data_IF_362205251555
#
_entry.id   IF_362205251555
#
_cell.length_a   1.000
_cell.length_b   1.000
_cell.length_c   1.000
_cell.angle_alpha   90.00
_cell.angle_beta   90.00
_cell.angle_gamma   90.00
#
_symmetry.space_group_name_H-M   'P 1'
#
loop_
_entity.id
_entity.type
_entity.pdbx_description
1 polymer ?
#
# COMPACT_ATOMS: atom_id res chain seq x y z
N UNK A 1 49.73 21.74 24.19
CA UNK A 1 48.46 22.42 22.94
C UNK A 1 48.58 20.72 22.36
N UNK A 2 47.64 19.66 22.43
CA UNK A 2 47.52 19.01 21.72
C UNK A 2 45.78 18.49 21.10
N UNK A 3 45.98 18.88 19.60
CA UNK A 3 44.65 17.93 18.63
C UNK A 3 43.79 18.56 18.79
N UNK A 4 43.71 19.74 17.37
CA UNK A 4 42.30 20.27 16.57
C UNK A 4 42.19 18.92 15.69
N UNK A 5 41.18 18.13 15.63
CA UNK A 5 41.21 16.78 14.43
C UNK A 5 40.04 17.22 13.66
N UNK A 6 40.63 17.70 12.52
CA UNK A 6 39.73 18.49 11.37
C UNK A 6 39.10 16.78 10.99
N UNK A 7 37.77 17.08 10.63
CA UNK A 7 36.73 16.40 10.14
C UNK A 7 36.41 16.62 8.28
N UNK A 8 36.47 16.29 7.99
CA UNK A 8 36.85 16.48 6.79
C UNK A 8 35.55 15.56 5.49
N UNK A 9 34.61 16.63 5.27
CA UNK A 9 32.90 16.03 4.73
C UNK A 9 33.20 15.26 3.18
N UNK A 10 33.17 14.25 2.40
CA UNK A 10 33.29 14.16 1.16
C UNK A 10 32.27 13.50 0.62
N UNK A 11 31.53 14.03 -0.47
CA UNK A 11 30.60 13.97 -0.91
C UNK A 11 30.72 13.01 -2.41
N UNK A 12 30.36 11.68 -1.65
CA UNK A 12 30.44 10.25 -2.38
C UNK A 12 29.65 10.15 -3.49
N UNK A 13 29.89 10.38 -4.91
CA UNK A 13 29.20 10.13 -5.95
C UNK A 13 29.18 8.77 -6.43
N UNK A 14 28.01 8.04 -6.92
CA UNK A 14 28.08 6.90 -7.44
C UNK A 14 27.15 6.79 -8.86
N UNK A 15 27.89 6.50 -9.84
CA UNK A 15 27.36 6.28 -11.35
C UNK A 15 26.58 4.66 -11.04
N UNK A 16 25.06 5.20 -11.50
CA UNK A 16 24.41 3.93 -11.67
C UNK A 16 24.44 2.58 -12.98
N UNK A 17 24.80 1.70 -12.28
CA UNK A 17 24.85 0.11 -13.64
C UNK A 17 23.58 -0.28 -13.61
N UNK A 18 23.52 -0.45 -15.17
CA UNK A 18 22.15 -1.09 -15.86
C UNK A 18 21.70 -2.29 -15.48
N UNK A 19 20.51 -2.63 -14.90
CA UNK A 19 20.19 -3.78 -14.48
C UNK A 19 19.74 -4.75 -15.83
N UNK A 20 20.20 -6.02 -15.92
CA UNK A 20 19.38 -7.03 -17.09
C UNK A 20 18.43 -7.95 -16.38
N UNK A 21 17.49 -7.86 -17.84
CA UNK A 21 16.29 -8.36 -17.59
C UNK A 21 16.08 -9.94 -17.76
N UNK A 22 15.68 -10.31 -16.79
CA UNK A 22 15.14 -12.13 -17.05
C UNK A 22 13.57 -12.27 -16.20
N UNK A 23 12.34 -13.07 -17.21
CA UNK A 23 11.55 -12.94 -17.07
C UNK A 23 10.83 -14.28 -16.39
N UNK A 24 9.91 -14.37 -15.84
CA UNK A 24 9.19 -16.01 -15.28
C UNK A 24 7.56 -14.82 -14.74
N UNK A 25 6.90 -16.83 -14.40
CA UNK A 25 5.31 -16.34 -14.83
C UNK A 25 4.86 -16.25 -13.31
N UNK A 26 3.41 -15.45 -13.69
CA UNK A 26 2.41 -15.96 -13.24
C UNK A 26 1.78 -16.48 -11.54
N UNK A 27 0.98 -15.82 -11.08
CA UNK A 27 0.22 -16.16 -9.32
C UNK A 27 -1.19 -16.22 -9.64
N UNK A 28 -1.91 -17.33 -9.03
CA UNK A 28 -3.35 -17.37 -8.87
C UNK A 28 -4.69 -16.69 -8.41
N UNK A 29 -5.33 -17.04 -8.68
CA UNK A 29 -6.53 -16.45 -9.38
C UNK A 29 -7.62 -15.92 -7.94
N UNK A 30 -7.70 -16.42 -6.38
CA UNK A 30 -8.14 -16.58 -5.69
C UNK A 30 -8.10 -15.69 -4.37
N UNK A 31 -7.68 -14.80 -4.91
CA UNK A 31 -7.18 -13.48 -3.58
C UNK A 31 -7.55 -12.04 -4.10
N UNK A 32 -8.29 -11.82 -5.32
CA UNK A 32 -8.44 -11.05 -6.30
C UNK A 32 -9.19 -9.92 -6.78
N UNK A 33 -11.06 -10.42 -5.43
CA UNK A 33 -11.59 -10.03 -5.63
C UNK A 33 -12.29 -8.99 -4.68
N UNK A 34 -11.97 -8.19 -4.78
CA UNK A 34 -12.33 -6.87 -3.76
C UNK A 34 -13.78 -7.02 -2.89
N UNK A 35 -13.83 -6.21 -1.98
CA UNK A 35 -15.63 -6.96 -0.73
C UNK A 35 -16.64 -5.85 -1.60
N UNK A 36 -16.04 -5.01 -2.25
CA UNK A 36 -17.03 -3.97 -2.64
C UNK A 36 -17.66 -4.48 -4.09
N UNK A 37 -16.77 -5.00 -5.44
CA UNK A 37 -17.06 -6.00 -6.52
C UNK A 37 -17.87 -7.32 -5.86
N UNK A 38 -17.49 -7.83 -5.01
CA UNK A 38 -18.69 -9.17 -4.34
C UNK A 38 -20.18 -8.04 -4.19
N UNK A 39 -20.25 -7.56 -3.53
CA UNK A 39 -21.99 -6.68 -3.45
C UNK A 39 -22.07 -6.32 -4.42
N UNK A 40 -21.54 -5.60 -5.24
CA UNK A 40 -21.69 -5.20 -6.38
C UNK A 40 -22.47 -6.44 -7.50
N UNK A 41 -21.98 -7.53 -7.45
CA UNK A 41 -22.08 -8.73 -8.45
C UNK A 41 -23.08 -9.56 -7.72
N UNK A 42 -23.06 -9.13 -6.40
CA UNK A 42 -24.47 -10.16 -6.06
C UNK A 42 -25.32 -9.26 -6.05
N UNK A 43 -25.63 -8.02 -6.29
CA UNK A 43 -27.10 -7.13 -6.62
C UNK A 43 -27.42 -7.25 -7.57
N UNK A 44 -26.26 -7.62 -8.76
CA UNK A 44 -26.74 -7.65 -10.22
C UNK A 44 -27.48 -9.26 -10.40
N UNK A 45 -26.46 -10.23 -9.57
CA UNK A 45 -27.05 -11.84 -9.32
C UNK A 45 -28.71 -11.95 -8.94
N UNK A 46 -29.07 -10.84 -7.78
CA UNK A 46 -30.19 -10.76 -7.56
C UNK A 46 -31.37 -10.24 -8.69
N UNK A 47 -30.95 -8.93 -8.87
CA UNK A 47 -32.00 -8.30 -10.04
C UNK A 47 -32.41 -9.24 -10.82
N UNK A 48 -30.92 -9.42 -11.71
CA UNK A 48 -31.42 -11.22 -12.85
C UNK A 48 -32.18 -11.87 -12.40
N UNK A 49 -32.28 -12.94 -11.22
CA UNK A 49 -32.79 -13.74 -10.80
C UNK A 49 -34.31 -13.12 -10.60
N UNK A 50 -34.06 -11.98 -9.76
CA UNK A 50 -35.81 -11.60 -9.62
C UNK A 50 -36.65 -11.45 -11.21
N UNK A 51 -36.09 -10.84 -11.88
CA UNK A 51 -36.47 -10.37 -13.13
C UNK A 51 -36.91 -11.29 -14.33
N UNK A 52 -35.89 -12.75 -14.13
CA UNK A 52 -36.28 -13.70 -15.07
C UNK A 52 -37.27 -14.47 -13.90
N UNK A 53 -37.21 -14.68 -11.99
CA UNK A 53 -38.74 -15.31 -12.32
C UNK A 53 -40.02 -14.34 -12.40
N UNK A 54 -39.80 -13.44 -12.16
CA UNK A 54 -41.20 -12.42 -12.38
C UNK A 54 -41.51 -12.81 -14.46
N UNK A 55 -40.39 -12.89 -15.05
CA UNK A 55 -40.77 -12.98 -16.74
C UNK A 55 -41.17 -14.60 -16.81
N UNK A 56 -40.50 -15.24 -16.21
CA UNK A 56 -41.26 -16.69 -16.10
C UNK A 56 -42.87 -16.62 -15.63
N UNK A 57 -43.32 -16.16 -14.52
CA UNK A 57 -44.50 -15.96 -13.84
C UNK A 57 -45.64 -15.43 -15.10
N UNK A 58 -44.92 -14.46 -15.56
CA UNK A 58 -46.09 -13.07 -16.51
C UNK A 58 -46.01 -13.67 -17.45
N UNK A 59 -44.90 -14.69 -18.09
CA UNK A 59 -44.95 -14.88 -19.69
C UNK A 59 -45.40 -16.34 -19.91
N UNK A 60 -45.87 -17.80 -18.81
CA UNK A 60 -45.80 -18.52 -18.85
C UNK A 60 -44.63 -19.37 -19.40
N UNK A 61 -43.68 -18.80 -19.88
CA UNK A 61 -42.24 -19.59 -20.82
C UNK A 61 -41.48 -20.43 -19.55
N UNK A 62 -40.70 -21.70 -20.02
CA UNK A 62 -39.68 -22.06 -19.67
C UNK A 62 -38.99 -21.16 -18.78
N UNK A 63 -38.29 -21.57 -18.04
CA UNK A 63 -37.64 -21.00 -17.12
C UNK A 63 -36.09 -20.45 -17.51
N UNK A 64 -35.54 -21.68 -18.40
CA UNK A 64 -34.72 -21.18 -19.20
C UNK A 64 -34.32 -20.56 -20.19
N UNK A 65 -35.57 -20.08 -21.37
CA UNK A 65 -36.23 -19.43 -22.06
C UNK A 65 -36.13 -17.84 -21.67
N UNK A 66 -37.10 -17.83 -20.27
CA UNK A 66 -37.27 -16.42 -19.41
C UNK A 66 -35.69 -16.08 -19.14
N UNK A 67 -34.89 -17.06 -18.50
CA UNK A 67 -33.24 -16.45 -18.22
C UNK A 67 -33.00 -15.97 -19.72
N UNK A 68 -32.53 -16.43 -20.50
CA UNK A 68 -32.36 -16.12 -21.95
C UNK A 68 -32.78 -14.57 -22.24
N UNK A 69 -33.61 -14.18 -22.53
CA UNK A 69 -34.69 -13.37 -22.94
C UNK A 69 -34.31 -12.25 -21.63
N UNK A 70 -34.51 -12.30 -20.63
CA UNK A 70 -34.02 -11.54 -19.76
C UNK A 70 -32.60 -10.75 -19.64
N UNK A 71 -31.54 -11.80 -19.81
CA UNK A 71 -30.06 -11.51 -20.12
C UNK A 71 -30.16 -10.60 -21.54
N UNK A 72 -31.18 -11.30 -22.49
CA UNK A 72 -30.81 -9.98 -24.02
C UNK A 72 -31.81 -8.83 -23.58
N UNK A 73 -32.52 -8.50 -22.85
CA UNK A 73 -33.45 -6.95 -22.36
C UNK A 73 -31.94 -6.94 -21.52
N UNK A 74 -31.55 -7.45 -20.68
CA UNK A 74 -30.93 -6.21 -19.51
C UNK A 74 -29.48 -5.96 -20.44
N UNK A 75 -28.70 -6.24 -21.18
CA UNK A 75 -27.79 -5.96 -21.84
C UNK A 75 -28.47 -5.05 -23.50
N UNK A 76 -29.73 -4.74 -23.38
CA UNK A 76 -30.20 -4.25 -24.82
C UNK A 76 -29.79 -4.99 -26.26
N UNK A 77 -29.70 -5.75 -26.37
CA UNK A 77 -29.31 -6.51 -27.17
C UNK A 77 -30.99 -7.10 -27.84
N UNK A 78 -32.05 -7.46 -27.11
CA UNK A 78 -33.09 -8.28 -27.27
C UNK A 78 -33.78 -7.45 -28.79
N UNK A 79 -34.83 -7.95 -29.07
CA UNK A 79 -35.65 -7.07 -30.49
C UNK A 79 -36.33 -6.44 -29.41
N UNK A 80 -37.18 -5.24 -29.72
CA UNK A 80 -38.44 -4.74 -29.34
C UNK A 80 -39.71 -5.65 -29.16
N UNK A 81 -40.13 -5.89 -27.78
CA UNK A 81 -41.33 -6.46 -28.07
C UNK A 81 -42.46 -5.58 -28.62
N UNK A 82 -42.55 -5.54 -29.69
CA UNK A 82 -43.72 -4.17 -30.50
C UNK A 82 -44.97 -5.37 -30.55
N UNK A 83 -44.94 -6.48 -30.91
CA UNK A 83 -45.89 -7.76 -31.67
C UNK A 83 -46.72 -8.27 -29.84
N UNK A 84 -45.96 -7.79 -28.78
CA UNK A 84 -46.24 -8.77 -27.33
C UNK A 84 -46.74 -7.62 -26.56
N UNK A 85 -47.65 -8.94 -25.51
CA UNK A 85 -48.32 -8.32 -24.53
C UNK A 85 -47.60 -6.76 -23.55
N UNK A 86 -49.30 -6.00 -23.36
CA UNK A 86 -48.79 -4.71 -22.45
C UNK A 86 -47.78 -5.26 -21.20
N UNK A 87 -47.88 -6.26 -20.50
CA UNK A 87 -46.89 -6.52 -19.49
C UNK A 87 -45.79 -6.89 -19.86
N UNK A 88 -45.68 -7.29 -21.00
CA UNK A 88 -43.86 -7.93 -21.65
C UNK A 88 -43.62 -6.58 -22.25
N UNK A 89 -43.72 -5.96 -22.86
CA UNK A 89 -43.56 -4.41 -23.14
C UNK A 89 -42.53 -3.78 -21.94
N UNK A 90 -43.86 -3.78 -20.54
CA UNK A 90 -43.13 -3.02 -19.64
C UNK A 90 -42.65 -3.86 -18.54
N UNK A 91 -42.06 -5.20 -18.45
CA UNK A 91 -41.15 -5.65 -18.10
C UNK A 91 -40.20 -5.78 -19.12
N UNK A 92 -39.90 -5.78 -20.28
CA UNK A 92 -38.75 -5.30 -21.04
C UNK A 92 -37.84 -3.45 -20.60
N UNK A 93 -38.84 -2.91 -21.00
CA UNK A 93 -38.66 -1.42 -20.69
C UNK A 93 -37.99 -1.32 -19.39
N UNK A 94 -38.56 -1.83 -18.09
CA UNK A 94 -37.95 -2.22 -16.72
C UNK A 94 -36.71 -2.77 -16.24
N UNK A 95 -36.95 -3.86 -17.27
CA UNK A 95 -35.48 -5.03 -17.55
C UNK A 95 -34.38 -4.20 -18.12
N UNK A 96 -34.29 -3.10 -18.97
CA UNK A 96 -33.70 -2.43 -19.80
C UNK A 96 -33.33 -1.36 -18.72
N UNK A 97 -33.89 -0.94 -18.13
CA UNK A 97 -33.60 0.50 -17.39
C UNK A 97 -32.69 -0.13 -15.97
N UNK A 98 -32.95 -1.54 -15.57
CA UNK A 98 -31.92 -2.11 -14.50
C UNK A 98 -30.60 -2.32 -15.23
N UNK A 99 -31.10 -3.04 -16.47
CA UNK A 99 -29.81 -3.11 -17.43
C UNK A 99 -28.81 -1.39 -17.63
N UNK A 100 -29.18 -0.56 -17.77
CA UNK A 100 -28.79 0.48 -18.35
C UNK A 100 -27.93 1.10 -16.79
N UNK A 101 -28.97 1.30 -15.74
CA UNK A 101 -28.32 1.31 -14.63
C UNK A 101 -26.69 0.28 -13.79
N UNK A 102 -27.25 -1.10 -14.39
CA UNK A 102 -26.14 -2.22 -13.81
C UNK A 102 -25.31 -2.08 -14.57
N UNK A 103 -25.26 -1.65 -16.07
CA UNK A 103 -23.86 -1.93 -16.89
C UNK A 103 -22.62 -1.13 -16.85
N UNK A 104 -23.00 0.39 -16.34
CA UNK A 104 -21.84 1.25 -16.14
C UNK A 104 -20.90 0.22 -15.02
N UNK A 105 -21.70 -0.31 -13.63
CA UNK A 105 -21.41 -1.12 -12.73
C UNK A 105 -20.17 -2.14 -12.62
N UNK A 106 -20.61 -2.70 -13.97
CA UNK A 106 -20.07 -4.17 -14.27
C UNK A 106 -19.15 -3.53 -15.15
N UNK A 107 -18.93 -2.62 -16.01
CA UNK A 107 -17.98 -2.67 -16.49
C UNK A 107 -17.13 -1.75 -15.57
N UNK A 108 -17.29 -0.99 -15.00
CA UNK A 108 -15.99 -0.49 -13.77
C UNK A 108 -15.65 -1.83 -13.13
N UNK A 109 -16.41 -2.60 -12.64
CA UNK A 109 -15.89 -3.46 -11.56
C UNK A 109 -14.95 -4.77 -12.10
N UNK A 110 -15.72 -4.95 -13.83
CA UNK A 110 -14.36 -5.50 -14.96
C UNK A 110 -12.90 -5.15 -14.55
N UNK A 111 -13.18 -3.52 -14.96
CA UNK A 111 -12.26 -2.60 -14.85
C UNK A 111 -11.19 -2.99 -13.90
N UNK A 112 -12.04 -2.55 -12.94
CA UNK A 112 -11.19 -3.25 -11.46
C UNK A 112 -10.48 -4.33 -11.24
N UNK A 113 -11.22 -5.49 -12.07
CA UNK A 113 -10.98 -6.38 -11.55
C UNK A 113 -9.82 -6.92 -12.48
N UNK A 114 -9.96 -6.22 -13.45
CA UNK A 114 -8.69 -6.25 -14.73
C UNK A 114 -7.07 -5.07 -14.08
N UNK A 115 -7.76 -3.93 -13.63
CA UNK A 115 -6.68 -3.20 -13.17
C UNK A 115 -5.41 -3.97 -12.01
N UNK A 116 -6.31 -4.56 -11.02
CA UNK A 116 -6.00 -5.24 -9.64
C UNK A 116 -5.07 -6.23 -9.95
N UNK A 117 -5.53 -7.19 -10.94
CA UNK A 117 -5.01 -8.17 -11.99
C UNK A 117 -3.98 -8.09 -12.52
N UNK A 118 -3.80 -6.78 -13.00
CA UNK A 118 -2.12 -6.19 -13.43
C UNK A 118 -1.62 -5.91 -12.64
N UNK A 119 -1.94 -5.34 -11.65
CA UNK A 119 -1.47 -4.11 -10.52
C UNK A 119 -0.71 -5.76 -9.07
N UNK A 120 -1.00 -6.72 -8.96
CA UNK A 120 -1.06 -7.78 -8.39
C UNK A 120 0.01 -8.93 -8.86
N UNK A 121 -0.26 -9.28 -10.28
CA UNK A 121 0.35 -9.76 -10.98
C UNK A 121 1.84 -9.30 -11.42
N UNK A 122 2.16 -8.40 -11.14
CA UNK A 122 3.45 -7.21 -11.47
C UNK A 122 4.26 -7.83 -10.50
N UNK A 123 3.65 -7.81 -8.99
CA UNK A 123 4.67 -7.68 -7.90
C UNK A 123 5.37 -9.01 -7.88
N UNK A 124 6.82 -8.57 -7.75
CA UNK A 124 7.26 -9.68 -7.90
C UNK A 124 7.56 -10.36 -5.87
N UNK A 125 6.93 -11.53 -6.10
CA UNK A 125 7.30 -12.30 -4.65
C UNK A 125 8.58 -12.13 -4.27
N UNK A 126 9.64 -12.04 -2.64
CA UNK A 126 10.84 -12.25 -2.36
C UNK A 126 11.45 -13.70 -3.07
N UNK A 127 12.78 -14.04 -3.58
CA UNK A 127 13.36 -14.97 -3.97
C UNK A 127 12.98 -15.72 -2.47
N UNK A 128 13.19 -17.34 -3.03
CA UNK A 128 13.02 -18.27 -1.26
C UNK A 128 14.63 -18.26 -0.86
N UNK A 129 15.54 -18.06 -1.64
CA UNK A 129 16.48 -17.93 -0.83
C UNK A 129 17.17 -15.74 -0.80
N UNK A 130 16.73 -15.53 -0.03
CA UNK A 130 17.07 -14.15 0.24
C UNK A 130 17.12 -13.92 1.77
N UNK A 131 18.58 -12.75 1.74
CA UNK A 131 19.24 -12.92 2.94
C UNK A 131 19.98 -11.63 2.83
N UNK A 132 20.20 -10.64 4.27
CA UNK A 132 20.76 -9.15 4.33
C UNK A 132 19.85 -7.86 3.71
N UNK A 133 18.66 -8.17 3.52
CA UNK A 133 18.04 -7.08 3.08
C UNK A 133 16.69 -6.23 3.82
N UNK A 134 16.73 -5.20 3.68
CA UNK A 134 15.63 -4.40 4.01
C UNK A 134 14.69 -4.66 3.90
N UNK A 135 13.61 -5.16 5.39
CA UNK A 135 11.78 -4.71 5.10
C UNK A 135 11.71 -4.20 5.20
N UNK A 136 10.63 -3.09 4.08
CA UNK A 136 10.17 -1.90 4.57
C UNK A 136 8.69 -2.07 4.09
N UNK A 137 8.20 -1.55 5.70
CA UNK A 137 6.65 -1.62 5.86
C UNK A 137 5.93 -0.39 5.29
N UNK A 138 4.79 0.00 4.63
CA UNK A 138 4.32 1.12 3.67
C UNK A 138 5.16 1.82 3.07
N UNK A 139 4.19 1.75 1.87
CA UNK A 139 4.67 2.27 0.43
C UNK A 139 3.85 3.41 0.34
N UNK A 140 3.16 4.07 1.16
CA UNK A 140 2.68 5.93 0.92
C UNK A 140 3.98 6.63 1.13
N UNK A 141 3.87 8.01 1.47
CA UNK A 141 4.35 9.26 0.90
C UNK A 141 5.98 9.01 1.77
N UNK A 142 5.90 8.33 2.55
CA UNK A 142 7.58 8.52 3.21
C UNK A 142 8.41 7.39 2.78
N UNK A 143 7.60 5.96 2.97
CA UNK A 143 8.09 4.85 2.03
C UNK A 143 8.98 5.05 1.24
N UNK A 144 7.84 5.34 -0.26
CA UNK A 144 7.90 5.60 -1.33
C UNK A 144 9.52 6.70 -1.22
N UNK A 145 9.87 7.35 -0.61
CA UNK A 145 11.34 8.45 -0.73
C UNK A 145 12.03 6.90 -0.30
N UNK A 146 12.00 6.55 1.19
CA UNK A 146 12.84 5.28 1.46
C UNK A 146 13.18 4.46 0.63
N UNK A 147 12.30 4.00 -0.11
CA UNK A 147 12.55 2.87 -1.33
C UNK A 147 13.33 3.50 -2.45
N UNK A 148 12.77 4.62 -3.14
CA UNK A 148 14.08 5.53 -3.92
C UNK A 148 14.96 5.63 -3.40
N UNK A 149 15.38 6.00 -2.16
CA UNK A 149 17.14 5.66 -1.94
C UNK A 149 17.29 4.82 -1.25
N UNK A 150 16.98 3.75 -0.78
CA UNK A 150 18.07 2.50 -0.56
C UNK A 150 18.08 1.49 -1.92
N UNK A 151 17.39 1.85 -3.02
CA UNK A 151 17.68 1.58 -4.31
C UNK A 151 19.04 2.36 -4.61
N UNK A 152 18.94 3.84 -4.86
CA UNK A 152 20.21 4.44 -5.15
C UNK A 152 21.31 3.75 -4.36
N UNK A 153 20.62 3.23 -3.61
CA UNK A 153 22.59 2.75 -2.70
C UNK A 153 22.60 1.54 -2.93
N UNK A 154 21.78 0.92 -3.81
CA UNK A 154 21.82 -0.55 -3.80
C UNK A 154 21.70 -1.46 -3.26
N UNK A 155 21.16 -0.79 -1.94
CA UNK A 155 20.30 -1.85 -0.78
C UNK A 155 19.09 -2.82 -1.00
N UNK A 156 19.39 -4.31 -0.93
CA UNK A 156 18.25 -5.22 -1.51
C UNK A 156 17.38 -4.73 -0.36
N UNK A 157 16.18 -4.73 -0.92
CA UNK A 157 14.94 -4.47 0.23
C UNK A 157 13.56 -5.05 -0.72
N UNK A 158 12.77 -5.82 0.23
CA UNK A 158 11.35 -6.25 0.17
C UNK A 158 10.75 -5.42 0.69
N UNK A 159 9.27 -5.10 0.17
CA UNK A 159 8.67 -3.81 0.62
C UNK A 159 7.14 -5.26 1.27
N UNK A 160 6.71 -4.39 2.09
CA UNK A 160 5.14 -4.98 2.44
C UNK A 160 3.92 -3.72 2.55
N UNK A 161 3.24 -3.70 1.92
CA UNK A 161 2.10 -3.13 1.77
C UNK A 161 0.65 -3.26 1.48
N UNK A 162 -0.33 -2.79 2.41
CA UNK A 162 -1.54 -3.75 2.56
C UNK A 162 -2.67 -2.67 1.02
N UNK A 163 -2.55 -1.58 1.39
CA UNK A 163 -3.12 -1.01 0.11
C UNK A 163 -2.17 -1.61 -1.23
N UNK A 164 -3.08 -2.15 -2.54
CA UNK A 164 -2.46 -2.36 -3.65
C UNK A 164 -2.13 -1.43 -4.19
N UNK A 165 -2.86 -0.05 -4.25
CA UNK A 165 -2.98 1.42 -5.32
C UNK A 165 -1.67 1.72 -4.08
N UNK A 166 -1.74 1.51 -3.23
CA UNK A 166 -0.42 2.73 -2.68
C UNK A 166 0.28 3.48 -3.34
N UNK A 167 0.90 4.66 -3.21
CA UNK A 167 1.60 5.62 -4.23
C UNK A 167 3.06 4.92 -4.63
N UNK A 168 3.39 4.03 -3.62
CA UNK A 168 5.10 3.76 -4.06
C UNK A 168 4.78 2.17 -4.36
N UNK A 169 3.51 1.54 -4.58
CA UNK A 169 3.62 0.33 -5.51
C UNK A 169 4.07 0.42 -6.95
N UNK A 170 3.29 1.26 -7.49
CA UNK A 170 3.97 1.27 -8.97
C UNK A 170 5.46 2.10 -9.01
N UNK A 171 6.03 2.64 -8.47
CA UNK A 171 7.77 2.85 -8.30
C UNK A 171 8.05 1.61 -7.85
N UNK A 172 7.68 0.86 -6.68
CA UNK A 172 8.28 -0.56 -6.34
C UNK A 172 8.54 -1.46 -7.49
N UNK A 173 6.93 -1.51 -8.74
CA UNK A 173 7.09 -2.47 -9.80
C UNK A 173 8.42 -1.94 -10.65
N UNK A 174 8.31 -0.78 -11.34
CA UNK A 174 9.19 0.08 -11.99
C UNK A 174 10.49 -0.17 -12.02
N UNK A 175 11.07 -0.70 -10.53
CA UNK A 175 12.32 -0.73 -10.06
C UNK A 175 12.30 -2.31 -9.85
N UNK A 176 11.55 -3.03 -9.78
CA UNK A 176 11.20 -4.69 -10.01
C UNK A 176 11.81 -5.29 -8.28
N UNK A 177 11.30 -4.10 -7.89
CA UNK A 177 11.20 -4.46 -6.02
C UNK A 177 10.18 -5.68 -5.88
N UNK A 178 10.90 -6.44 -4.95
CA UNK A 178 9.30 -7.21 -4.38
C UNK A 178 8.29 -6.52 -3.64
N UNK A 179 7.39 -6.97 -3.59
CA UNK A 179 6.31 -6.54 -3.13
C UNK A 179 5.23 -7.64 -2.27
N UNK A 180 5.33 -7.57 -0.85
CA UNK A 180 4.18 -8.40 -0.16
C UNK A 180 3.03 -7.57 0.27
N UNK A 181 1.72 -7.49 -0.50
CA UNK A 181 1.00 -7.40 -0.40
C UNK A 181 0.13 -7.81 0.83
N UNK A 182 -0.42 -7.29 1.84
CA UNK A 182 -0.92 -7.49 2.63
C UNK A 182 -0.95 -6.98 4.34
N UNK A 183 -1.87 -6.99 5.13
CA UNK A 183 -1.52 -6.23 6.62
C UNK A 183 -0.67 -7.16 7.50
N UNK A 184 0.49 -5.98 7.92
CA UNK A 184 1.89 -6.57 8.45
C UNK A 184 1.28 -7.10 9.79
N UNK A 185 0.13 -6.97 10.65
CA UNK A 185 -0.46 -7.62 11.44
C UNK A 185 -1.00 -9.09 11.37
N UNK A 186 -1.43 -9.59 9.76
CA UNK A 186 -1.28 -10.95 9.81
C UNK A 186 -0.60 -11.85 10.02
N UNK A 187 -0.56 -12.79 10.60
CA UNK A 187 0.14 -13.96 10.40
C UNK A 187 0.52 -14.30 9.31
N UNK A 188 2.16 -14.88 9.26
CA UNK A 188 2.88 -14.82 7.84
C UNK A 188 3.20 -13.68 6.82
N UNK A 189 2.79 -12.55 7.39
CA UNK A 189 2.88 -11.14 6.30
C UNK A 189 4.67 -11.19 6.54
N UNK A 190 5.11 -10.83 7.69
CA UNK A 190 6.75 -10.65 7.72
C UNK A 190 7.43 -11.82 7.27
N UNK A 191 6.79 -13.21 7.36
CA UNK A 191 7.57 -14.28 7.21
C UNK A 191 7.36 -14.21 5.36
N UNK A 192 6.17 -13.73 4.91
CA UNK A 192 6.66 -14.07 3.62
C UNK A 192 7.49 -12.59 2.71
N UNK A 193 7.81 -11.53 3.64
CA UNK A 193 8.58 -10.66 3.30
C UNK A 193 10.09 -11.25 4.46
N UNK A 194 9.98 -12.63 4.21
CA UNK A 194 11.72 -13.09 5.18
C UNK A 194 12.42 -12.19 6.40
N UNK A 195 11.70 -11.46 7.04
CA UNK A 195 12.19 -11.15 8.15
C UNK A 195 12.89 -11.24 8.97
N UNK A 196 12.72 -12.81 9.18
CA UNK A 196 13.94 -13.62 9.72
C UNK A 196 15.43 -13.76 9.09
N UNK A 197 15.70 -13.32 8.29
CA UNK A 197 16.84 -13.47 7.21
C UNK A 197 16.70 -11.75 7.21
N UNK A 198 16.13 -10.59 7.51
CA UNK A 198 16.75 -9.49 6.83
C UNK A 198 17.59 -9.01 7.58
N UNK A 199 18.18 -7.45 7.02
CA UNK A 199 19.26 -7.09 8.59
C UNK A 199 18.45 -5.74 8.45
N UNK A 200 17.76 -5.31 8.26
CA UNK A 200 16.76 -4.33 8.88
C UNK A 200 15.54 -4.32 8.69
N UNK A 201 14.46 -4.10 9.68
CA UNK A 201 13.32 -3.68 8.91
C UNK A 201 12.64 -1.90 9.81
N UNK A 202 12.16 -1.43 8.60
CA UNK A 202 11.88 -0.12 8.42
C UNK A 202 10.33 0.07 8.42
N UNK A 203 9.62 0.29 9.71
CA UNK A 203 8.19 0.68 9.90
C UNK A 203 7.48 1.55 9.62
N UNK A 204 7.35 2.28 8.48
CA UNK A 204 7.14 3.47 7.91
C UNK A 204 5.68 4.06 7.56
N UNK A 205 4.15 2.74 8.49
CA UNK A 205 3.07 3.12 8.00
C UNK A 205 2.58 4.39 8.45
N UNK A 206 1.62 4.97 8.43
CA UNK A 206 1.09 5.97 8.58
C UNK A 206 0.30 5.69 10.13
N UNK A 207 0.33 4.06 10.65
CA UNK A 207 -0.68 3.84 12.02
C UNK A 207 0.73 3.51 13.16
N UNK A 208 0.72 4.42 14.14
CA UNK A 208 1.86 3.82 14.92
C UNK A 208 1.77 2.61 15.73
N UNK A 209 0.44 2.40 16.12
CA UNK A 209 0.00 1.22 16.67
C UNK A 209 0.28 -0.32 15.24
N UNK A 210 0.30 -0.25 14.16
CA UNK A 210 0.95 -1.16 13.05
C UNK A 210 2.17 -1.32 13.09
N UNK A 211 2.93 0.18 13.16
CA UNK A 211 4.78 0.28 12.86
C UNK A 211 5.15 -0.55 14.31
N UNK A 212 4.22 -0.30 15.70
CA UNK A 212 4.93 -1.09 16.87
C UNK A 212 4.68 -2.78 17.01
N UNK A 213 3.51 -2.89 17.03
CA UNK A 213 2.85 -4.38 16.43
C UNK A 213 4.33 -5.03 15.56
N UNK A 214 4.27 -4.52 14.53
CA UNK A 214 4.91 -4.98 13.76
C UNK A 214 6.57 -5.50 14.16
N UNK A 215 7.41 -4.17 14.57
CA UNK A 215 8.55 -3.98 15.33
C UNK A 215 8.47 -5.32 16.43
N UNK A 216 7.28 -5.42 16.66
CA UNK A 216 7.39 -6.28 18.16
C UNK A 216 7.33 -7.82 17.85
N UNK A 217 6.29 -8.18 16.81
CA UNK A 217 6.67 -9.43 15.99
C UNK A 217 7.83 -9.85 15.54
N UNK A 218 8.10 -8.84 14.36
CA UNK A 218 9.41 -9.04 13.65
C UNK A 218 10.89 -9.55 15.09
N UNK A 219 10.66 -8.74 16.06
CA UNK A 219 11.62 -9.10 17.45
C UNK A 219 11.29 -10.58 17.83
N UNK A 220 10.01 -11.17 17.70
CA UNK A 220 9.93 -12.40 18.14
C UNK A 220 10.39 -13.86 17.28
N UNK A 221 10.84 -13.03 15.82
CA UNK A 221 10.88 -13.96 15.02
C UNK A 221 12.61 -13.71 14.27
N UNK A 222 13.27 -12.44 15.15
CA UNK A 222 14.85 -12.00 14.76
C UNK A 222 14.50 -11.11 15.87
N UNK A 223 15.17 -11.85 17.22
CA UNK A 223 15.97 -11.26 17.97
C UNK A 223 16.64 -9.82 18.23
N UNK A 224 17.99 -10.27 16.99
CA UNK A 224 19.03 -9.23 16.81
C UNK A 224 18.76 -7.70 15.80
N UNK A 225 17.59 -7.65 15.13
CA UNK A 225 17.14 -7.21 13.94
C UNK A 225 17.33 -5.96 14.18
N UNK A 226 17.63 -5.61 13.26
CA UNK A 226 18.15 -3.78 13.37
C UNK A 226 16.38 -2.99 13.08
N UNK A 227 15.33 -2.40 14.24
CA UNK A 227 14.32 -2.09 13.68
C UNK A 227 14.42 -0.14 13.65
N UNK A 228 14.05 0.28 12.83
CA UNK A 228 13.66 1.56 12.63
C UNK A 228 12.06 1.41 12.94
N UNK A 229 11.29 2.39 13.59
CA UNK A 229 10.21 2.38 13.01
C UNK A 229 9.32 3.80 13.38
N UNK A 230 8.44 4.89 12.90
CA UNK A 230 8.03 5.69 12.65
C UNK A 230 7.10 5.42 13.42
N UNK A 231 6.64 6.89 14.46
CA UNK A 231 5.78 7.43 15.28
C UNK A 231 5.63 8.85 14.86
N UNK A 232 4.08 9.44 15.17
CA UNK A 232 3.75 10.82 15.04
C UNK A 232 3.37 11.52 16.60
N UNK A 233 3.52 10.42 17.56
CA UNK A 233 3.54 11.42 18.47
C UNK A 233 5.09 11.05 18.98
N UNK A 234 5.73 12.39 20.00
CA UNK A 234 6.58 12.52 20.38
C UNK A 234 6.95 11.59 21.99
N UNK A 235 5.74 12.05 22.78
CA UNK A 235 5.56 11.38 24.13
C UNK A 235 5.79 9.65 23.68
N UNK A 236 4.45 9.31 23.08
CA UNK A 236 4.33 8.15 23.09
C UNK A 236 5.55 7.09 22.52
N UNK A 237 6.67 7.87 21.61
CA UNK A 237 7.39 7.62 20.61
C UNK A 237 9.14 7.78 21.78
N UNK A 238 8.61 8.67 23.13
CA UNK A 238 9.78 8.35 24.19
C UNK A 238 9.54 7.62 24.62
N UNK A 239 8.01 7.31 25.40
CA UNK A 239 7.35 6.13 26.14
C UNK A 239 7.99 4.45 25.40
N UNK A 240 7.63 4.29 24.35
CA UNK A 240 8.31 2.86 23.20
C UNK A 240 9.50 2.83 23.55
N UNK A 241 10.32 3.97 22.98
CA UNK A 241 11.80 3.48 22.99
C UNK A 241 11.99 3.19 24.43
N UNK A 242 11.93 4.27 25.43
CA UNK A 242 12.35 3.43 26.83
C UNK A 242 12.51 2.08 27.43
N UNK A 243 10.97 1.97 26.89
CA UNK A 243 10.31 0.39 27.26
C UNK A 243 10.67 -0.43 26.18
N UNK A 244 11.06 -0.39 25.11
CA UNK A 244 11.77 -1.58 24.14
C UNK A 244 13.00 -1.26 24.21
N UNK A 245 13.83 -0.29 25.32
CA UNK A 245 15.56 -0.79 25.61
C UNK A 245 15.50 -1.29 26.59
N UNK A 246 14.82 -0.97 27.67
CA UNK A 246 14.74 -1.28 28.90
C UNK A 246 14.46 -2.92 28.95
N UNK A 247 13.47 -3.55 27.71
CA UNK A 247 13.07 -4.82 27.59
C UNK A 247 13.77 -5.55 26.71
N UNK A 248 14.77 -4.76 25.80
CA UNK A 248 15.39 -5.42 24.66
C UNK A 248 16.49 -4.59 24.68
N UNK A 249 17.83 -4.60 25.66
CA UNK A 249 18.97 -3.98 25.79
C UNK A 249 19.59 -4.17 24.76
N UNK A 250 19.93 -5.16 24.23
CA UNK A 250 21.11 -5.75 23.19
C UNK A 250 20.48 -5.37 21.77
N UNK A 251 18.99 -5.23 21.72
CA UNK A 251 18.34 -5.01 20.91
C UNK A 251 18.53 -3.75 19.67
N UNK A 252 18.64 -3.38 18.39
CA UNK A 252 18.85 -1.87 18.11
C UNK A 252 17.68 -1.24 17.99
N UNK A 253 16.94 -1.21 18.43
CA UNK A 253 15.49 -0.34 18.11
C UNK A 253 15.52 0.90 17.90
N UNK A 254 15.34 1.94 16.65
CA UNK A 254 15.59 3.65 17.22
C UNK A 254 13.73 3.86 16.17
N UNK A 255 13.01 4.10 17.44
CA UNK A 255 12.21 5.63 17.04
C UNK A 255 12.19 6.58 16.32
N UNK A 256 11.56 7.08 15.63
CA UNK A 256 11.55 8.70 15.22
C UNK A 256 10.29 9.00 14.79
N UNK A 257 10.40 10.24 14.89
CA UNK A 257 9.20 11.24 15.32
C UNK A 257 9.50 11.96 13.79
N UNK A 258 7.95 12.16 12.98
CA UNK A 258 8.28 12.67 11.65
C UNK A 258 8.23 14.02 12.09
N UNK A 259 7.18 14.77 12.83
CA UNK A 259 7.25 16.24 13.43
C UNK A 259 8.39 16.68 14.18
N UNK A 260 9.51 15.71 15.02
CA UNK A 260 10.77 16.02 15.32
C UNK A 260 11.62 16.08 14.43
N UNK A 261 11.55 15.37 13.21
CA UNK A 261 12.57 14.99 12.13
C UNK A 261 12.56 16.59 11.14
N UNK A 262 11.33 16.80 10.81
CA UNK A 262 10.73 18.35 10.46
C UNK A 262 11.14 19.42 10.60
N UNK A 263 10.71 19.51 12.25
CA UNK A 263 10.94 20.77 12.92
C UNK A 263 12.14 21.44 12.69
N UNK A 264 13.33 21.00 12.39
CA UNK A 264 14.48 21.94 12.27
C UNK A 264 14.45 22.67 11.30
N UNK A 265 13.62 21.76 9.72
CA UNK A 265 14.19 22.44 8.99
C UNK A 265 12.42 23.20 8.62
N UNK A 266 11.23 23.22 9.32
CA UNK A 266 10.24 24.14 9.04
C UNK A 266 10.79 25.81 10.10
N UNK A 267 11.31 25.19 11.09
CA UNK A 267 11.77 26.34 11.86
C UNK A 267 12.42 27.42 11.51
N UNK A 268 14.19 26.50 10.79
CA UNK A 268 14.59 27.22 9.35
C UNK A 268 13.84 28.37 8.46
N UNK A 269 13.28 27.31 8.25
CA UNK A 269 12.14 28.38 7.10
C UNK A 269 11.18 29.53 7.05
N UNK A 270 11.03 29.12 8.50
CA UNK A 270 9.70 30.18 9.28
C UNK A 270 10.53 31.64 9.57
N UNK A 271 12.06 31.38 10.20
CA UNK A 271 12.68 32.87 10.54
C UNK A 271 13.50 33.50 9.84
N UNK A 272 13.25 32.98 8.51
CA UNK A 272 14.19 33.29 7.49
C UNK A 272 15.86 33.90 7.43
N UNK A 273 16.24 34.76 7.19
CA UNK A 273 18.04 35.04 6.92
C UNK A 273 18.32 35.08 8.35
N UNK A 274 17.32 34.88 9.58
CA UNK A 274 18.31 34.92 10.20
C UNK A 274 18.68 33.63 11.12
N UNK A 275 18.11 32.16 10.82
CA UNK A 275 18.51 31.03 11.25
C UNK A 275 19.92 30.78 10.04
N UNK A 276 21.23 30.47 10.70
CA UNK A 276 22.45 30.42 10.10
C UNK A 276 22.67 28.89 10.18
N UNK A 277 21.62 28.21 10.89
CA UNK A 277 21.81 26.70 10.65
C UNK A 277 20.66 25.78 11.55
N UNK A 278 20.78 24.43 11.57
CA UNK A 278 19.59 23.60 12.73
C UNK A 278 20.61 22.76 13.04
N UNK A 279 21.26 22.50 13.94
CA UNK A 279 21.59 20.67 14.35
C UNK A 279 20.67 20.26 15.48
N UNK A 280 20.16 18.62 14.79
CA UNK A 280 19.42 17.84 15.97
C UNK A 280 20.71 17.07 16.64
N UNK A 281 20.26 17.66 18.27
CA UNK A 281 21.06 16.63 18.95
C UNK A 281 19.79 15.57 20.27
N UNK A 282 20.29 14.34 19.77
CA UNK A 282 19.34 13.41 20.09
C UNK A 282 17.64 13.90 20.17
N UNK A 283 17.02 13.86 20.76
CA UNK A 283 15.68 14.31 20.44
C UNK A 283 15.48 15.59 20.48
N UNK A 284 16.56 16.75 20.82
CA UNK A 284 16.08 18.32 20.84
C UNK A 284 16.85 18.85 19.17
N UNK A 285 15.89 20.35 18.75
CA UNK A 285 16.79 20.98 17.61
C UNK A 285 17.42 21.99 18.14
N UNK A 286 18.72 21.99 17.97
CA UNK A 286 19.05 23.55 18.50
C UNK A 286 19.59 24.62 17.25
N UNK A 287 18.82 25.65 17.35
CA UNK A 287 18.98 26.64 16.16
C UNK A 287 19.78 27.84 16.58
N UNK A 288 20.36 27.52 15.72
CA UNK A 288 21.57 28.87 15.62
C UNK A 288 21.25 29.92 14.81
N UNK A 289 20.90 31.02 15.77
CA UNK A 289 20.34 32.25 14.64
C UNK A 289 22.04 33.57 15.03
N UNK A 290 21.65 34.17 13.75
CA UNK A 290 22.36 35.62 13.84
C UNK A 290 21.45 36.54 14.18
N UNK A 291 21.08 37.69 14.89
CA UNK A 291 20.05 38.60 15.64
C UNK A 291 21.01 40.07 15.25
N UNK A 292 20.35 41.10 14.48
CA UNK A 292 21.19 42.27 15.01
C UNK A 292 20.26 43.14 15.73
N UNK A 293 21.04 43.54 16.40
CA UNK A 293 21.13 44.22 18.22
C UNK A 293 21.04 45.62 17.69
N UNK A 294 19.95 46.23 17.68
CA UNK A 294 20.48 48.09 17.37
C UNK A 294 20.63 48.27 19.05
N UNK A 295 21.72 48.90 18.68
CA UNK A 295 22.54 49.93 20.66
C UNK A 295 22.00 51.24 20.07
#
# INVERSE_FOLDING_TARGET
AAGRGTIVLEAVTHEPATPRRRTSRGASFKELLSRRLRWALAGVVAAVTVLAVVSSVVTDDSPLHAVYITLLDLFAIAEPAVEHSAPRQILQLLTGFVGLALLPLLVAGALEALGAYRSAAALRRPPRVLAGHVVLLGLGKIGTRVLARLRELDIPVVCVEDDPDARGVALARSLRVPVVLGDVTQEGVLEAAKVHRAHALLALTSADTTNLEAALYARTLAPDLLVALRLYDDDFATAVYRTLRAAHPDALTRSRSVSTLAAPAFATAMMGRQILGAIPVERRVLLFAALDVAG
#
